data_IF_016104701405
#
_entry.id   IF_016104701405
#
_cell.length_a   1.000
_cell.length_b   1.000
_cell.length_c   1.000
_cell.angle_alpha   90.00
_cell.angle_beta   90.00
_cell.angle_gamma   90.00
#
_symmetry.space_group_name_H-M   'P 1'
#
loop_
_entity.id
_entity.type
_entity.pdbx_description
1 polymer ?
#
# COMPACT_ATOMS: atom_id res chain seq x y z
N UNK A 1 -11.20 26.24 -7.59
CA UNK A 1 -9.66 24.96 -7.43
C UNK A 1 -10.81 23.67 -7.15
N UNK A 2 -11.05 22.52 -7.76
CA UNK A 2 -11.29 21.01 -7.21
C UNK A 2 -10.62 21.11 -5.65
N UNK A 3 -11.16 20.69 -4.77
CA UNK A 3 -10.66 19.98 -3.69
C UNK A 3 -10.05 18.80 -3.48
N UNK A 4 -10.06 17.96 -4.55
CA UNK A 4 -9.10 16.89 -5.61
C UNK A 4 -7.63 17.50 -6.00
N UNK A 5 -7.41 18.50 -6.31
CA UNK A 5 -6.35 19.38 -6.82
C UNK A 5 -5.33 19.11 -5.86
N UNK A 6 -6.23 19.70 -4.37
CA UNK A 6 -4.69 19.81 -3.00
C UNK A 6 -4.36 18.20 -2.94
N UNK A 7 -5.07 17.78 -2.76
CA UNK A 7 -5.06 15.95 -2.26
C UNK A 7 -4.06 15.88 -2.95
N UNK A 8 -4.39 16.06 -4.71
CA UNK A 8 -2.93 15.76 -5.12
C UNK A 8 -1.30 15.92 -4.96
N UNK A 9 -1.83 17.20 -4.97
CA UNK A 9 -0.93 17.76 -4.89
C UNK A 9 0.44 17.91 -3.46
N UNK A 10 -0.71 17.46 -2.41
CA UNK A 10 0.04 16.86 -1.20
C UNK A 10 0.43 15.52 -1.23
N UNK A 11 -0.30 14.67 -1.60
CA UNK A 11 0.21 13.14 -1.75
C UNK A 11 1.15 12.82 -2.59
N UNK A 12 1.57 13.32 -3.81
CA UNK A 12 1.57 13.02 -5.10
C UNK A 12 3.53 13.38 -5.27
N UNK A 13 4.14 13.96 -3.99
CA UNK A 13 5.12 14.14 -3.63
C UNK A 13 5.66 12.72 -2.75
N UNK A 14 4.89 12.64 -1.99
CA UNK A 14 5.39 11.16 -0.75
C UNK A 14 5.04 10.11 -1.38
N UNK A 15 4.26 9.94 -2.75
CA UNK A 15 4.09 8.61 -3.28
C UNK A 15 5.37 8.55 -4.38
N UNK A 16 5.99 9.46 -5.30
CA UNK A 16 6.56 9.87 -5.46
C UNK A 16 8.29 9.45 -5.62
N UNK A 17 8.33 9.80 -3.70
CA UNK A 17 9.52 9.75 -2.92
C UNK A 17 9.23 8.38 -2.23
N UNK A 18 8.56 7.52 -2.13
CA UNK A 18 8.61 6.62 -2.39
C UNK A 18 8.64 5.51 -3.51
N UNK A 19 8.19 5.87 -4.39
CA UNK A 19 8.06 5.39 -5.61
C UNK A 19 9.60 4.93 -5.74
N UNK A 20 10.57 6.22 -5.81
CA UNK A 20 12.16 6.35 -6.14
C UNK A 20 12.66 5.52 -5.21
N UNK A 21 12.30 5.43 -3.88
CA UNK A 21 12.92 4.55 -2.65
C UNK A 21 12.96 2.81 -3.15
N UNK A 22 11.87 2.59 -3.31
CA UNK A 22 11.47 1.59 -3.81
C UNK A 22 12.53 0.61 -5.54
N UNK A 23 11.92 1.60 -6.19
CA UNK A 23 12.59 1.62 -7.15
C UNK A 23 14.62 1.41 -7.19
N UNK A 24 14.76 1.59 -5.94
CA UNK A 24 16.51 2.17 -5.58
C UNK A 24 16.81 1.22 -4.96
N UNK A 25 16.25 0.55 -3.63
CA UNK A 25 15.70 -0.65 -3.47
C UNK A 25 16.00 -1.92 -4.25
N UNK A 26 15.24 -1.68 -4.92
CA UNK A 26 15.04 -3.13 -6.08
C UNK A 26 15.92 -3.24 -6.69
N UNK A 27 16.45 -2.28 -7.49
CA UNK A 27 17.59 -2.08 -8.41
C UNK A 27 18.84 -2.56 -7.63
N UNK A 28 19.22 -2.28 -6.35
CA UNK A 28 20.51 -2.20 -5.14
C UNK A 28 20.34 -4.14 -5.09
N UNK A 29 19.04 -4.58 -4.62
CA UNK A 29 18.98 -6.02 -4.45
C UNK A 29 19.11 -6.26 -6.06
N UNK A 30 18.45 -6.32 -6.81
CA UNK A 30 18.79 -7.00 -8.73
C UNK A 30 20.48 -6.87 -8.43
N UNK A 31 21.14 -5.76 -8.29
CA UNK A 31 22.68 -5.37 -9.00
C UNK A 31 23.30 -6.50 -8.43
N UNK A 32 22.62 -6.68 -6.93
CA UNK A 32 23.86 -7.44 -6.30
C UNK A 32 23.16 -9.37 -6.36
N UNK A 33 22.17 -9.26 -7.02
CA UNK A 33 21.90 -10.88 -7.01
C UNK A 33 22.37 -11.16 -8.45
N UNK A 34 22.35 -10.10 -9.82
CA UNK A 34 23.30 -10.72 -11.18
C UNK A 34 23.94 -11.54 -10.80
N UNK A 35 24.65 -11.58 -9.80
CA UNK A 35 25.58 -12.77 -9.44
C UNK A 35 25.46 -14.34 -9.27
N UNK A 36 24.14 -14.73 -9.51
CA UNK A 36 23.60 -15.73 -9.00
C UNK A 36 22.53 -15.94 -10.31
N UNK A 37 23.05 -17.17 -11.11
CA UNK A 37 22.43 -17.23 -12.40
C UNK A 37 20.84 -17.47 -12.17
N UNK A 38 20.00 -17.64 -13.12
CA UNK A 38 18.66 -18.33 -13.69
C UNK A 38 17.72 -18.51 -13.61
N UNK A 39 16.66 -18.40 -13.91
CA UNK A 39 15.29 -18.79 -14.15
C UNK A 39 14.16 -17.78 -13.54
N UNK A 40 13.22 -17.07 -13.78
CA UNK A 40 11.92 -17.85 -14.85
C UNK A 40 11.55 -16.40 -15.70
N UNK A 41 11.31 -16.25 -16.64
CA UNK A 41 10.68 -15.21 -17.40
C UNK A 41 9.38 -16.10 -17.37
N UNK A 42 8.67 -15.40 -16.41
CA UNK A 42 7.17 -15.80 -16.57
C UNK A 42 6.36 -14.35 -17.27
N UNK A 43 6.64 -14.57 -18.96
CA UNK A 43 5.60 -13.75 -19.54
C UNK A 43 4.23 -13.89 -19.15
N UNK A 44 3.49 -12.91 -18.07
CA UNK A 44 1.94 -12.95 -18.36
C UNK A 44 1.21 -12.24 -20.13
N UNK A 45 0.86 -13.40 -20.33
CA UNK A 45 0.71 -13.73 -21.65
C UNK A 45 -1.10 -12.95 -21.66
N UNK A 46 -1.21 -11.64 -22.08
CA UNK A 46 -2.37 -11.15 -21.90
C UNK A 46 -2.98 -12.17 -23.29
N UNK A 47 -4.14 -12.44 -22.73
CA UNK A 47 -5.07 -13.38 -23.49
C UNK A 47 -6.56 -12.88 -22.85
N UNK A 48 -6.80 -11.61 -23.46
CA UNK A 48 -8.46 -11.14 -23.49
C UNK A 48 -9.32 -11.96 -23.85
N UNK A 49 -10.17 -12.07 -22.92
CA UNK A 49 -11.64 -12.78 -22.27
C UNK A 49 -11.43 -13.81 -21.77
N UNK A 50 -10.41 -13.37 -20.30
CA UNK A 50 -10.70 -14.53 -18.89
C UNK A 50 -12.06 -14.41 -18.28
N UNK A 51 -12.33 -15.34 -17.45
CA UNK A 51 -13.51 -15.17 -16.72
C UNK A 51 -13.14 -15.19 -15.73
N UNK A 52 -11.83 -14.91 -15.26
CA UNK A 52 -11.00 -14.73 -13.84
C UNK A 52 -11.33 -13.21 -13.99
N UNK A 53 -10.44 -12.28 -14.85
CA UNK A 53 -11.13 -10.96 -14.85
C UNK A 53 -12.21 -10.82 -14.09
N UNK A 54 -13.89 -11.16 -14.90
CA UNK A 54 -14.79 -10.55 -14.37
C UNK A 54 -15.06 -10.88 -12.66
N UNK A 55 -14.24 -11.85 -12.45
CA UNK A 55 -14.75 -12.27 -11.08
C UNK A 55 -13.39 -11.46 -10.06
N UNK A 56 -12.90 -11.18 -10.44
CA UNK A 56 -11.63 -10.34 -10.00
C UNK A 56 -12.28 -8.94 -10.13
N UNK A 57 -13.06 -8.70 -11.48
CA UNK A 57 -13.77 -7.19 -10.79
C UNK A 57 -14.46 -7.00 -9.95
N UNK A 58 -15.76 -8.49 -9.94
CA UNK A 58 -16.88 -8.22 -8.68
C UNK A 58 -15.90 -7.99 -7.53
N UNK A 59 -15.04 -9.19 -7.00
CA UNK A 59 -14.82 -9.20 -5.68
C UNK A 59 -14.10 -7.41 -5.63
N UNK A 60 -13.74 -7.17 -6.27
CA UNK A 60 -13.07 -5.41 -6.26
C UNK A 60 -14.16 -4.26 -5.93
N UNK A 61 -15.29 -4.64 -6.82
CA UNK A 61 -16.50 -3.86 -6.66
C UNK A 61 -17.29 -3.81 -5.23
N UNK A 62 -17.46 -5.14 -4.80
CA UNK A 62 -17.86 -6.33 -3.76
C UNK A 62 -17.27 -5.23 -2.11
N UNK A 63 -15.62 -5.50 -2.41
CA UNK A 63 -14.82 -5.10 -1.73
C UNK A 63 -15.00 -3.33 -1.31
N UNK A 64 -15.06 -2.48 -2.75
CA UNK A 64 -15.26 -1.27 -2.33
C UNK A 64 -16.68 -0.81 -2.00
N UNK A 65 -17.58 -1.12 -2.09
CA UNK A 65 -18.74 -0.94 -1.52
C UNK A 65 -18.50 -1.27 -0.17
N UNK A 66 -17.87 -2.54 0.44
CA UNK A 66 -17.53 -2.59 2.38
C UNK A 66 -16.95 -1.45 2.50
N UNK A 67 -15.91 -1.32 1.68
CA UNK A 67 -15.16 -0.38 2.14
C UNK A 67 -15.81 0.99 2.65
N UNK A 68 -16.29 1.57 1.59
CA UNK A 68 -17.37 2.57 1.88
C UNK A 68 -18.52 2.78 2.93
N UNK A 69 -19.47 1.56 3.23
CA UNK A 69 -20.09 1.64 4.23
C UNK A 69 -18.94 1.79 5.49
N UNK A 70 -18.24 0.65 5.05
CA UNK A 70 -17.62 0.92 6.82
C UNK A 70 -16.64 2.26 7.13
N UNK A 71 -16.15 2.88 5.97
CA UNK A 71 -15.65 4.49 6.05
C UNK A 71 -16.42 5.21 6.46
N UNK A 72 -17.90 4.93 5.99
CA UNK A 72 -18.84 5.81 6.63
C UNK A 72 -19.05 6.02 7.83
N UNK A 73 -19.46 4.72 8.29
CA UNK A 73 -19.74 4.26 10.15
C UNK A 73 -18.90 4.30 10.83
N UNK A 74 -17.54 4.07 10.15
CA UNK A 74 -16.30 5.13 11.46
C UNK A 74 -16.35 6.15 11.60
N UNK A 75 -16.70 6.79 10.44
CA UNK A 75 -16.50 7.87 10.95
C UNK A 75 -17.84 8.93 11.83
N UNK A 76 -18.83 8.39 11.44
CA UNK A 76 -20.09 8.89 12.22
C UNK A 76 -19.86 8.30 13.66
N UNK A 77 -19.46 6.81 13.83
CA UNK A 77 -19.30 6.54 14.92
C UNK A 77 -18.20 6.51 16.10
N UNK A 78 -17.20 6.50 14.94
CA UNK A 78 -15.78 6.40 15.71
C UNK A 78 -14.82 7.37 15.43
N UNK A 79 -15.07 8.82 14.64
CA UNK A 79 -14.52 9.77 14.02
C UNK A 79 -13.06 9.65 13.43
N UNK A 80 -12.33 10.52 13.62
CA UNK A 80 -10.90 9.74 12.72
C UNK A 80 -10.07 8.85 13.61
N UNK A 81 -10.54 8.73 14.98
CA UNK A 81 -9.73 7.86 15.74
C UNK A 81 -9.77 6.08 14.65
N UNK A 82 -11.28 6.28 14.63
CA UNK A 82 -11.66 4.48 14.17
C UNK A 82 -11.53 4.77 12.55
N UNK A 83 -11.02 5.60 11.42
CA UNK A 83 -10.78 5.70 10.50
C UNK A 83 -9.08 5.33 10.61
N UNK A 84 -8.42 5.81 11.43
CA UNK A 84 -6.79 4.99 11.68
C UNK A 84 -6.78 3.27 11.92
N UNK A 85 -7.71 3.23 12.96
CA UNK A 85 -7.79 1.73 12.81
C UNK A 85 -8.17 1.04 12.01
N UNK A 86 -9.41 1.74 10.85
CA UNK A 86 -9.51 0.87 9.48
C UNK A 86 -8.88 1.03 8.56
N UNK A 87 -7.54 1.74 8.82
CA UNK A 87 -6.32 1.70 7.64
C UNK A 87 -5.82 1.20 8.22
N UNK A 88 -5.19 0.85 9.33
CA UNK A 88 -4.45 0.11 9.95
C UNK A 88 -4.83 -1.21 9.48
N UNK A 89 -6.08 -1.91 9.99
CA UNK A 89 -6.93 -3.37 9.30
C UNK A 89 -7.08 -3.33 7.66
N UNK A 90 -7.58 -2.50 6.86
CA UNK A 90 -7.35 -2.65 5.12
C UNK A 90 -5.89 -2.63 4.94
N UNK A 91 -5.01 -2.26 5.67
CA UNK A 91 -3.63 -2.79 4.95
C UNK A 91 -3.45 -3.97 5.17
N UNK A 92 -4.22 -5.44 6.10
CA UNK A 92 -4.24 -6.60 6.42
C UNK A 92 -4.43 -7.31 4.96
N UNK A 93 -5.25 -6.67 4.06
CA UNK A 93 -5.82 -7.26 2.86
C UNK A 93 -5.44 -6.48 1.62
N UNK A 94 -6.34 -6.14 0.85
CA UNK A 94 -6.19 -5.11 -0.32
C UNK A 94 -6.26 -3.76 -0.26
N UNK A 95 -5.32 -2.69 0.18
CA UNK A 95 -5.62 -1.25 0.27
C UNK A 95 -5.90 -0.38 -0.33
N UNK A 96 -5.91 -1.18 -2.20
CA UNK A 96 -6.65 -0.60 -3.28
C UNK A 96 -8.02 0.35 -3.05
N UNK A 97 -8.80 -0.20 -2.93
CA UNK A 97 -10.65 0.13 -2.55
C UNK A 97 -10.59 0.85 -1.44
N UNK A 98 -9.66 0.79 -0.44
CA UNK A 98 -9.72 2.05 0.90
C UNK A 98 -9.50 2.90 0.81
N UNK A 99 -8.08 2.93 -0.30
CA UNK A 99 -7.36 4.56 -0.50
C UNK A 99 -8.51 4.90 -1.76
N UNK A 100 -8.59 4.35 -2.45
CA UNK A 100 -9.64 5.04 -3.39
C UNK A 100 -11.29 5.18 -2.72
N UNK A 101 -11.63 4.54 -1.72
CA UNK A 101 -12.58 5.26 -1.03
C UNK A 101 -12.27 6.25 0.10
N UNK A 102 -11.04 6.48 0.43
CA UNK A 102 -11.16 7.97 1.40
C UNK A 102 -10.75 8.92 0.61
N UNK A 103 -10.24 8.81 -1.13
CA UNK A 103 -10.11 10.08 -1.80
C UNK A 103 -11.15 10.71 -2.11
N UNK A 104 -12.48 9.33 -2.48
CA UNK A 104 -13.47 10.06 -3.25
C UNK A 104 -14.48 10.45 -2.05
N UNK A 105 -13.82 10.14 -0.95
CA UNK A 105 -15.03 10.95 0.44
C UNK A 105 -14.00 12.17 1.34
N UNK A 106 -13.19 13.10 0.17
CA UNK A 106 -12.58 14.23 0.78
C UNK A 106 -13.48 15.42 1.30
N UNK A 107 -14.35 15.10 0.46
CA UNK A 107 -14.99 16.52 1.01
C UNK A 107 -15.87 16.48 2.82
N UNK A 108 -15.25 15.43 3.27
CA UNK A 108 -16.34 14.76 4.75
C UNK A 108 -15.23 14.79 5.86
N UNK A 109 -13.53 14.93 5.13
CA UNK A 109 -12.42 14.01 5.88
C UNK A 109 -11.35 15.39 5.65
N UNK A 110 -10.90 15.74 6.60
CA UNK A 110 -9.66 16.77 6.36
C UNK A 110 -8.59 16.25 5.54
N UNK A 111 -7.95 16.34 4.79
CA UNK A 111 -6.86 16.10 3.65
C UNK A 111 -5.40 15.56 4.12
N UNK A 112 -5.21 16.11 5.61
CA UNK A 112 -4.13 15.77 6.69
C UNK A 112 -5.03 13.98 6.88
N UNK A 113 -6.28 14.25 7.39
CA UNK A 113 -6.50 12.61 7.75
C UNK A 113 -6.38 11.66 7.01
N UNK A 114 -6.67 12.05 5.52
CA UNK A 114 -6.73 11.58 4.42
C UNK A 114 -5.08 10.64 4.00
N UNK A 115 -4.35 11.67 4.11
CA UNK A 115 -2.97 11.05 3.82
C UNK A 115 -2.40 10.47 4.94
N UNK A 116 -3.09 10.57 6.24
CA UNK A 116 -2.12 9.77 7.67
C UNK A 116 -2.78 8.43 7.39
N UNK A 117 -3.69 8.14 6.78
CA UNK A 117 -4.59 7.25 7.24
C UNK A 117 -4.49 6.40 5.75
N UNK A 118 -3.95 7.10 4.52
CA UNK A 118 -3.52 6.14 3.25
C UNK A 118 -2.16 5.79 3.60
N UNK A 119 -1.50 6.67 4.41
CA UNK A 119 -0.04 6.08 4.51
C UNK A 119 -0.07 5.20 5.52
N UNK A 120 -0.75 4.91 6.64
CA UNK A 120 -0.72 4.30 7.53
C UNK A 120 -1.41 2.59 7.03
N UNK A 121 -2.37 2.33 6.26
CA UNK A 121 -2.69 1.48 4.71
C UNK A 121 -1.33 0.55 4.49
N UNK A 122 -0.72 1.64 4.08
CA UNK A 122 0.82 1.45 2.67
C UNK A 122 1.60 0.51 4.02
N UNK A 123 1.93 1.34 4.99
CA UNK A 123 2.48 0.71 6.04
C UNK A 123 2.25 -0.90 6.84
N UNK A 124 1.26 -1.04 6.84
CA UNK A 124 0.10 -2.12 7.34
C UNK A 124 0.29 -3.46 6.16
N UNK A 125 0.39 -2.48 4.62
CA UNK A 125 0.45 -3.71 3.89
C UNK A 125 1.83 -3.92 3.71
N UNK A 126 3.11 -3.49 3.91
CA UNK A 126 4.34 -3.46 3.48
C UNK A 126 4.41 -4.63 4.77
N UNK A 127 4.18 -4.30 5.65
CA UNK A 127 4.24 -5.47 7.12
C UNK A 127 4.05 -6.29 7.24
N UNK A 128 2.91 -6.70 6.41
CA UNK A 128 2.14 -7.98 6.52
C UNK A 128 2.81 -8.92 5.03
N UNK A 129 2.93 -7.77 4.00
CA UNK A 129 3.85 -8.56 2.59
C UNK A 129 5.72 -9.27 3.36
N UNK A 130 5.89 -7.89 4.05
CA UNK A 130 7.45 -8.78 4.77
C UNK A 130 7.13 -9.81 5.89
N UNK A 131 5.87 -9.78 6.27
CA UNK A 131 5.83 -11.26 7.04
C UNK A 131 5.85 -12.56 5.97
N UNK A 132 4.73 -12.18 4.73
CA UNK A 132 4.58 -13.11 4.30
C UNK A 132 5.92 -14.23 3.68
N UNK A 133 6.56 -13.12 2.78
CA UNK A 133 8.08 -13.05 2.65
C UNK A 133 8.98 -13.55 3.43
N UNK A 134 8.83 -13.67 4.37
CA UNK A 134 9.90 -14.03 5.86
C UNK A 134 9.22 -15.64 6.00
N UNK A 135 8.22 -15.84 5.89
CA UNK A 135 7.26 -17.11 6.21
C UNK A 135 7.72 -18.00 4.53
N UNK A 136 7.28 -17.21 3.51
CA UNK A 136 8.13 -18.82 2.66
C UNK A 136 9.39 -18.80 2.02
N UNK A 137 10.35 -17.44 3.02
CA UNK A 137 11.66 -17.82 2.83
C UNK A 137 12.58 -18.45 3.45
N UNK A 138 11.47 -19.84 4.19
CA UNK A 138 11.67 -20.52 5.20
C UNK A 138 12.44 -20.04 6.64
N UNK A 139 12.98 -20.87 7.38
CA UNK A 139 14.27 -20.92 8.96
C UNK A 139 15.70 -21.23 8.19
N UNK A 140 16.43 -20.34 8.24
CA UNK A 140 17.67 -20.48 7.53
C UNK A 140 17.98 -20.00 6.02
N UNK A 141 16.94 -18.98 5.23
CA UNK A 141 17.84 -18.64 3.94
C UNK A 141 18.35 -17.94 4.11
N UNK A 142 19.05 -17.25 2.77
CA UNK A 142 20.23 -16.48 2.76
C UNK A 142 19.49 -15.42 2.56
N UNK A 143 18.34 -15.48 2.08
CA UNK A 143 17.25 -13.64 1.72
C UNK A 143 16.72 -13.61 2.89
N UNK A 144 16.59 -13.84 3.97
CA UNK A 144 16.41 -13.05 4.87
C UNK A 144 16.63 -12.01 5.42
N UNK A 145 17.68 -11.77 5.35
CA UNK A 145 18.56 -10.22 5.87
C UNK A 145 18.49 -9.50 4.94
N UNK A 146 18.37 -9.82 3.10
CA UNK A 146 17.56 -9.17 2.52
C UNK A 146 16.32 -8.66 2.18
N UNK A 147 14.99 -9.21 2.77
CA UNK A 147 14.29 -9.12 2.92
C UNK A 147 13.60 -8.00 4.25
N UNK A 148 14.53 -8.46 4.99
CA UNK A 148 14.23 -7.66 6.46
C UNK A 148 14.95 -6.33 5.93
N UNK A 149 15.94 -5.66 5.36
CA UNK A 149 16.80 -4.82 4.85
C UNK A 149 15.71 -3.80 3.91
N UNK A 150 15.38 -4.54 2.61
CA UNK A 150 14.44 -4.22 1.30
C UNK A 150 13.13 -3.48 2.33
N UNK A 151 12.46 -4.31 2.84
CA UNK A 151 11.33 -4.05 3.64
C UNK A 151 11.19 -2.88 4.59
N UNK A 152 12.12 -3.34 5.68
CA UNK A 152 12.86 -2.32 6.38
C UNK A 152 13.14 -0.57 5.98
N UNK A 153 13.90 -1.20 5.10
CA UNK A 153 14.03 0.46 4.86
C UNK A 153 12.90 1.27 3.87
N UNK A 154 11.83 0.52 2.80
CA UNK A 154 11.05 1.29 2.54
C UNK A 154 9.80 1.64 4.08
N UNK A 155 9.45 0.61 4.69
CA UNK A 155 8.91 1.04 5.96
C UNK A 155 9.60 2.56 6.81
N UNK A 156 10.72 2.30 6.99
CA UNK A 156 11.79 3.51 7.92
C UNK A 156 11.29 4.67 6.90
N UNK A 157 11.76 4.95 5.83
CA UNK A 157 11.48 5.66 4.45
C UNK A 157 9.99 6.31 5.14
N UNK A 158 8.59 5.30 5.18
CA UNK A 158 7.53 5.95 5.06
C UNK A 158 7.10 6.32 6.40
N UNK A 159 7.79 5.97 7.81
CA UNK A 159 7.54 6.51 8.95
C UNK A 159 8.05 8.04 9.06
N UNK A 160 9.41 8.32 8.70
CA UNK A 160 9.95 9.26 8.13
C UNK A 160 9.38 10.26 7.66
N UNK A 161 8.84 10.23 6.85
CA UNK A 161 7.40 10.92 5.93
C UNK A 161 6.73 11.33 6.56
N UNK A 162 5.50 10.02 7.43
CA UNK A 162 4.77 10.19 8.27
C UNK A 162 5.44 11.40 9.31
N UNK A 163 6.26 11.27 10.21
CA UNK A 163 6.71 11.98 11.10
C UNK A 163 6.64 13.65 10.75
N UNK A 164 7.38 13.67 9.73
CA UNK A 164 7.50 14.65 8.84
C UNK A 164 6.19 15.51 8.51
N UNK A 165 5.22 14.69 8.40
CA UNK A 165 4.09 15.20 7.88
C UNK A 165 2.78 15.72 9.24
N UNK A 166 3.03 15.21 10.25
CA UNK A 166 2.65 15.87 11.44
C UNK A 166 3.35 16.49 12.17
N UNK A 167 4.88 16.51 12.13
CA UNK A 167 5.28 17.84 12.59
C UNK A 167 4.73 19.58 11.93
#
# INVERSE_FOLDING_TARGET
MCSSDLIFSSIYPYLLIMSVVAAVVAWFIHSRHRRSKDMTDESEDEDSSNPLEFKVALIFATLFVVFTVLTHYTLVYAGTGGLNLLSFVSGLSDITPFILNLLQNTGSVAVLVVVACSMQAIISNILVNMFYALFFAGKGSKLRPWILGGFGTVIGVNLVLLLFFYL
#
